data_IF_905098456820
#
_entry.id   IF_905098456820
#
_cell.length_a   1.000
_cell.length_b   1.000
_cell.length_c   1.000
_cell.angle_alpha   90.00
_cell.angle_beta   90.00
_cell.angle_gamma   90.00
#
_symmetry.space_group_name_H-M   'P 1'
#
loop_
_entity.id
_entity.type
_entity.pdbx_description
1 polymer ?
#
# COMPACT_ATOMS: atom_id res chain seq x y z
N UNK A 1 -16.60 -1.17 -4.33
CA UNK A 1 -17.02 -2.49 -4.39
C UNK A 1 -17.25 -3.73 -4.75
N UNK A 2 -17.04 -4.87 -4.09
CA UNK A 2 -16.96 -5.76 -4.74
C UNK A 2 -18.28 -6.54 -5.09
N UNK A 3 -17.68 -6.87 -6.46
CA UNK A 3 -18.25 -7.88 -7.66
C UNK A 3 -17.86 -9.46 -7.82
N UNK A 4 -17.67 -9.81 -8.59
CA UNK A 4 -17.03 -10.82 -9.13
C UNK A 4 -15.65 -11.37 -8.51
N UNK A 5 -15.70 -9.67 -7.73
CA UNK A 5 -14.00 -10.21 -7.29
C UNK A 5 -14.08 -10.99 -6.08
N UNK A 6 -14.77 -10.83 -5.20
CA UNK A 6 -14.93 -11.51 -3.86
C UNK A 6 -14.50 -12.77 -4.26
N UNK A 7 -15.10 -13.64 -5.16
CA UNK A 7 -14.53 -15.50 -5.47
C UNK A 7 -13.52 -15.06 -6.27
N UNK A 8 -12.53 -14.38 -6.25
CA UNK A 8 -11.12 -14.62 -6.59
C UNK A 8 -11.14 -13.92 -7.55
N UNK A 9 -9.30 -12.80 -7.79
CA UNK A 9 -8.86 -12.03 -8.81
C UNK A 9 -8.19 -11.03 -8.39
N UNK A 10 -7.82 -9.86 -8.88
CA UNK A 10 -7.08 -8.68 -8.54
C UNK A 10 -8.02 -7.91 -7.62
N UNK A 11 -8.13 -7.72 -6.41
CA UNK A 11 -9.28 -6.75 -5.56
C UNK A 11 -8.62 -5.50 -5.35
N UNK A 12 -9.12 -4.59 -5.26
CA UNK A 12 -8.60 -2.93 -5.28
C UNK A 12 -9.39 -2.52 -3.96
N UNK A 13 -8.83 -1.21 -3.43
CA UNK A 13 -9.18 -0.56 -2.26
C UNK A 13 -9.20 0.51 -2.91
N UNK A 14 -9.48 1.48 -2.26
CA UNK A 14 -9.60 3.02 -2.71
C UNK A 14 -9.89 4.00 -1.54
N UNK A 15 -9.08 5.00 -1.45
CA UNK A 15 -8.73 6.36 -0.51
C UNK A 15 -8.78 7.57 -0.67
N UNK A 16 -9.74 8.87 -0.74
CA UNK A 16 -9.10 10.09 -0.97
C UNK A 16 -9.56 10.88 -0.13
N UNK A 17 -7.98 11.79 0.18
CA UNK A 17 -7.99 12.49 1.17
C UNK A 17 -7.97 13.81 1.03
N UNK A 18 -8.43 14.90 1.25
CA UNK A 18 -8.43 15.93 1.03
C UNK A 18 -9.00 17.09 2.53
N UNK A 19 -8.25 17.65 1.99
CA UNK A 19 -8.57 18.97 3.09
C UNK A 19 -9.90 19.65 3.41
N UNK A 20 -10.93 19.89 1.77
CA UNK A 20 -11.91 20.30 1.47
C UNK A 20 -12.73 18.87 1.37
N UNK A 21 -14.22 19.33 1.56
CA UNK A 21 -15.45 18.35 1.16
C UNK A 21 -14.96 17.90 -0.11
N UNK A 22 -15.31 16.49 -0.16
CA UNK A 22 -15.34 15.42 -0.86
C UNK A 22 -16.55 14.97 -1.39
N UNK A 23 -16.62 15.50 -2.67
CA UNK A 23 -18.02 15.67 -3.58
C UNK A 23 -18.28 14.23 -4.64
N UNK A 24 -16.99 13.42 -4.86
CA UNK A 24 -17.18 12.58 -5.72
C UNK A 24 -16.36 11.78 -5.24
N UNK A 25 -16.76 10.48 -4.74
CA UNK A 25 -16.24 9.37 -3.63
C UNK A 25 -15.39 7.95 -4.49
N UNK A 26 -15.06 8.28 -6.03
CA UNK A 26 -14.36 7.42 -7.11
C UNK A 26 -13.54 7.98 -7.21
N UNK A 27 -12.10 6.55 -7.52
CA UNK A 27 -10.83 7.32 -8.36
C UNK A 27 -10.80 6.97 -9.50
N UNK A 28 -11.21 7.63 -10.63
CA UNK A 28 -10.62 7.46 -12.25
C UNK A 28 -8.94 7.45 -12.06
N UNK A 29 -8.57 8.17 -11.70
CA UNK A 29 -6.81 8.31 -12.00
C UNK A 29 -5.89 8.49 -10.69
N UNK A 30 -5.50 7.64 -10.05
CA UNK A 30 -4.75 7.63 -8.41
C UNK A 30 -3.43 8.31 -8.61
N UNK A 31 -3.34 9.31 -8.00
CA UNK A 31 -2.09 9.97 -7.78
C UNK A 31 -1.04 8.72 -6.84
N UNK A 32 -1.72 7.41 -5.86
CA UNK A 32 -0.37 6.72 -5.73
C UNK A 32 -1.41 5.52 -6.40
N UNK A 33 -0.31 4.32 -6.93
CA UNK A 33 -1.01 2.91 -6.23
C UNK A 33 -0.03 2.09 -5.90
N UNK A 34 -0.39 1.12 -5.00
CA UNK A 34 0.31 0.15 -4.52
C UNK A 34 -0.35 -1.14 -5.18
N UNK A 35 0.56 -1.93 -6.31
CA UNK A 35 0.29 -3.67 -6.71
C UNK A 35 1.41 -4.55 -5.64
N UNK A 36 0.50 -5.23 -4.41
CA UNK A 36 1.01 -6.22 -4.32
C UNK A 36 0.85 -7.76 -4.55
N UNK A 37 0.69 -7.59 -5.86
CA UNK A 37 0.35 -9.05 -7.08
C UNK A 37 1.18 -8.42 -8.22
N UNK A 38 1.44 -9.23 -9.00
CA UNK A 38 1.59 -9.25 -10.45
C UNK A 38 -0.11 -8.68 -11.03
N UNK A 39 -1.21 -9.84 -10.84
CA UNK A 39 -2.43 -9.69 -11.25
C UNK A 39 -2.82 -8.15 -11.59
N UNK A 40 -2.67 -7.41 -10.15
CA UNK A 40 -3.32 -6.22 -9.30
C UNK A 40 -2.28 -5.29 -10.32
N UNK A 41 -1.15 -5.27 -10.20
CA UNK A 41 -0.10 -4.40 -11.35
C UNK A 41 -0.44 -4.50 -12.72
N UNK A 42 -0.70 -5.58 -13.42
CA UNK A 42 -1.22 -5.49 -14.84
C UNK A 42 -2.44 -5.11 -15.01
N UNK A 43 -3.13 -5.48 -14.14
CA UNK A 43 -5.06 -4.80 -14.09
C UNK A 43 -5.14 -3.31 -14.43
N UNK A 44 -4.15 -2.61 -12.79
CA UNK A 44 -4.62 -1.23 -12.49
C UNK A 44 -3.40 -0.56 -12.68
N UNK A 45 -2.28 -0.77 -13.06
CA UNK A 45 -1.03 0.00 -13.10
C UNK A 45 -1.23 1.33 -14.66
N UNK A 46 -2.17 0.97 -15.52
CA UNK A 46 -2.01 2.07 -16.59
C UNK A 46 -3.44 3.08 -16.25
N UNK A 47 -4.08 2.69 -15.20
CA UNK A 47 -5.30 4.10 -14.77
C UNK A 47 -4.55 5.20 -14.13
N UNK A 48 -3.25 5.15 -13.27
CA UNK A 48 -2.51 5.97 -12.57
C UNK A 48 -2.35 7.46 -13.29
N UNK A 49 -2.56 8.24 -12.77
CA UNK A 49 -2.26 9.51 -13.70
C UNK A 49 -0.99 10.29 -14.08
N UNK A 50 -0.65 10.33 -15.40
CA UNK A 50 0.77 11.13 -15.46
C UNK A 50 1.46 11.83 -14.63
N UNK A 51 2.48 11.10 -14.09
CA UNK A 51 3.36 11.79 -12.52
C UNK A 51 2.93 11.30 -11.40
N UNK A 52 2.50 10.27 -11.78
CA UNK A 52 1.58 9.37 -10.09
C UNK A 52 2.61 8.59 -10.27
N UNK A 53 2.57 8.19 -8.73
CA UNK A 53 3.82 6.68 -8.21
C UNK A 53 2.95 5.38 -8.10
N UNK A 54 3.51 5.12 -9.13
CA UNK A 54 3.19 2.97 -8.81
C UNK A 54 4.17 2.19 -7.90
N UNK A 55 3.79 2.39 -6.76
CA UNK A 55 4.37 1.00 -5.76
C UNK A 55 4.21 -0.37 -6.13
N UNK A 56 4.81 -1.54 -6.04
CA UNK A 56 4.77 -2.52 -5.99
C UNK A 56 5.78 -3.39 -4.98
N UNK A 57 5.29 -4.82 -4.89
CA UNK A 57 5.97 -5.54 -3.62
C UNK A 57 7.13 -6.59 -4.99
N UNK A 58 7.78 -6.64 -4.92
CA UNK A 58 8.67 -7.70 -5.73
C UNK A 58 8.75 -8.60 -5.15
N UNK A 59 8.06 -8.91 -4.11
CA UNK A 59 8.37 -10.45 -3.89
C UNK A 59 7.08 -11.15 -4.86
N UNK A 60 5.93 -10.40 -5.63
CA UNK A 60 4.96 -11.27 -6.27
C UNK A 60 4.47 -10.02 -7.70
N UNK A 61 5.05 -8.87 -7.73
CA UNK A 61 5.58 -8.76 -9.42
C UNK A 61 6.67 -8.94 -9.70
N UNK A 62 7.03 -9.74 -10.67
CA UNK A 62 8.55 -9.87 -11.30
C UNK A 62 8.68 -9.15 -12.66
N UNK A 63 7.50 -8.43 -13.29
CA UNK A 63 7.42 -7.78 -14.20
C UNK A 63 6.71 -6.44 -13.93
N UNK A 64 7.30 -4.78 -14.67
CA UNK A 64 6.68 -3.89 -14.26
C UNK A 64 5.66 -3.46 -15.53
N UNK A 65 4.56 -3.75 -15.53
CA UNK A 65 4.04 -3.40 -16.49
C UNK A 65 3.77 -1.88 -17.11
N UNK A 66 3.35 -1.89 -18.35
CA UNK A 66 2.95 -0.63 -19.17
C UNK A 66 2.60 0.44 -17.77
N UNK A 67 2.70 1.86 -18.08
CA UNK A 67 2.01 2.36 -16.91
C UNK A 67 2.46 4.17 -17.19
N UNK A 68 1.25 4.76 -16.96
CA UNK A 68 1.64 6.30 -16.70
C UNK A 68 2.53 7.22 -15.79
N UNK A 69 2.77 6.23 -14.83
CA UNK A 69 3.37 7.01 -13.56
C UNK A 69 4.66 7.65 -13.83
N UNK A 70 5.08 8.44 -13.20
CA UNK A 70 6.45 9.19 -13.80
C UNK A 70 7.34 8.83 -12.47
N UNK A 71 6.86 7.56 -11.60
CA UNK A 71 8.11 6.69 -10.94
C UNK A 71 7.16 5.57 -10.05
N UNK A 72 8.35 4.31 -10.27
CA UNK A 72 8.19 2.99 -9.90
C UNK A 72 8.88 2.73 -8.61
N UNK A 73 8.20 2.64 -7.35
CA UNK A 73 8.99 2.45 -6.50
C UNK A 73 8.61 0.62 -5.99
N UNK A 74 9.85 0.07 -6.23
CA UNK A 74 9.83 -1.26 -5.10
C UNK A 74 10.18 -1.05 -3.97
N UNK A 75 8.85 -1.87 -3.37
CA UNK A 75 9.19 -2.04 -1.92
C UNK A 75 8.96 -3.46 -1.39
N UNK A 76 9.60 -4.76 -0.86
CA UNK A 76 9.69 -5.86 -0.86
C UNK A 76 8.23 -5.61 1.16
N UNK A 77 7.33 -5.67 0.73
CA UNK A 77 6.50 -5.66 1.74
C UNK A 77 6.21 -7.03 2.58
N UNK A 78 5.95 -7.76 1.51
CA UNK A 78 6.15 -9.18 2.08
C UNK A 78 7.30 -9.83 2.69
N UNK A 79 8.18 -9.21 1.80
CA UNK A 79 9.41 -10.17 2.46
C UNK A 79 9.96 -9.53 3.73
N UNK A 80 9.37 -8.46 4.22
CA UNK A 80 9.72 -7.51 5.31
C UNK A 80 8.48 -8.25 6.10
N UNK A 81 6.99 -8.07 6.00
CA UNK A 81 6.42 -9.11 6.81
C UNK A 81 7.13 -10.42 7.31
N UNK A 82 7.50 -10.92 6.66
CA UNK A 82 7.94 -12.37 6.89
C UNK A 82 8.81 -12.18 7.74
N UNK A 83 10.19 -11.60 7.78
CA UNK A 83 11.46 -11.41 8.00
C UNK A 83 11.48 -10.64 9.38
N UNK A 84 10.24 -9.73 9.77
CA UNK A 84 10.33 -8.81 11.09
C UNK A 84 9.15 -9.16 12.24
N UNK A 85 8.23 -10.17 11.10
CA UNK A 85 6.94 -10.01 12.25
C UNK A 85 6.62 -12.03 12.11
N UNK A 86 7.49 -12.59 11.01
CA UNK A 86 7.03 -14.23 10.98
C UNK A 86 6.05 -14.35 9.86
N UNK A 87 5.10 -13.37 9.09
CA UNK A 87 3.71 -13.74 8.49
C UNK A 87 3.53 -12.59 7.94
N UNK A 88 3.48 -13.63 6.58
CA UNK A 88 2.78 -12.57 5.47
C UNK A 88 2.10 -12.39 5.24
N UNK A 89 0.74 -12.50 6.30
CA UNK A 89 -0.42 -11.66 6.18
C UNK A 89 -0.77 -10.83 7.23
N UNK A 90 0.54 -10.30 7.46
CA UNK A 90 0.84 -8.86 8.13
C UNK A 90 1.18 -7.39 7.03
N UNK A 91 1.33 -8.29 5.60
CA UNK A 91 2.13 -7.42 4.98
C UNK A 91 1.53 -6.24 4.35
N UNK A 92 0.21 -6.02 4.47
CA UNK A 92 -1.17 -5.08 4.44
C UNK A 92 -0.68 -3.99 5.45
N UNK A 93 -0.46 -4.23 6.96
CA UNK A 93 0.17 -3.05 7.75
C UNK A 93 1.60 -2.37 7.43
N UNK A 94 2.43 -3.71 6.90
CA UNK A 94 3.36 -2.83 6.45
C UNK A 94 3.57 -1.71 5.29
N UNK A 95 2.58 -2.42 4.54
CA UNK A 95 2.49 -1.67 3.32
C UNK A 95 1.57 0.17 3.60
N UNK A 96 0.57 0.10 4.98
CA UNK A 96 0.25 1.43 5.43
C UNK A 96 1.36 1.94 5.92
N UNK A 97 2.46 1.36 6.82
CA UNK A 97 3.53 1.99 7.48
C UNK A 97 4.64 2.59 5.72
N UNK A 98 4.54 1.94 4.70
CA UNK A 98 5.45 1.97 3.88
C UNK A 98 5.27 3.57 3.36
N UNK A 99 3.58 3.47 3.05
CA UNK A 99 2.73 4.59 1.96
C UNK A 99 2.98 5.82 2.60
N UNK A 100 3.00 5.61 4.11
CA UNK A 100 2.61 6.91 5.07
C UNK A 100 3.84 7.71 4.95
N UNK A 101 5.04 6.74 5.06
CA UNK A 101 6.35 7.71 4.65
C UNK A 101 6.60 7.68 3.30
N UNK A 102 6.35 7.23 2.46
CA UNK A 102 6.74 7.53 1.06
C UNK A 102 5.99 8.59 0.32
N UNK A 103 4.75 8.63 1.26
CA UNK A 103 3.73 9.79 0.29
C UNK A 103 3.52 10.94 1.43
N UNK A 104 4.09 10.98 2.55
CA UNK A 104 3.91 12.02 3.62
C UNK A 104 2.96 12.83 3.91
N UNK A 105 1.23 11.61 3.52
CA UNK A 105 0.12 12.09 3.32
C UNK A 105 -0.57 12.59 4.63
N UNK A 106 0.01 11.26 5.70
CA UNK A 106 -0.35 11.03 7.05
C UNK A 106 0.72 10.73 7.91
N UNK A 107 0.42 11.72 8.97
CA UNK A 107 1.50 11.51 10.22
C UNK A 107 1.55 9.74 10.59
N UNK A 108 2.77 9.78 11.42
CA UNK A 108 3.16 8.06 11.62
C UNK A 108 2.17 7.78 12.71
N UNK A 109 1.80 8.94 13.87
CA UNK A 109 1.19 8.83 14.84
C UNK A 109 -0.51 8.84 14.26
N UNK A 110 -0.85 9.23 13.46
CA UNK A 110 -2.07 8.62 13.10
C UNK A 110 -2.24 7.78 12.14
N UNK A 111 -1.56 7.17 11.85
CA UNK A 111 -1.45 5.72 10.85
C UNK A 111 -1.28 4.23 12.05
N UNK A 112 -0.70 4.89 13.24
CA UNK A 112 -0.41 3.86 13.96
C UNK A 112 -1.53 3.94 15.07
N UNK A 113 -2.62 4.97 15.02
CA UNK A 113 -3.56 5.32 16.26
C UNK A 113 -5.02 4.41 14.97
N UNK A 114 -4.60 4.77 13.80
CA UNK A 114 -6.05 3.70 12.81
C UNK A 114 -5.75 2.66 13.02
N UNK A 115 -4.67 2.00 12.84
CA UNK A 115 -4.42 0.38 12.70
C UNK A 115 -4.63 -0.20 13.61
N UNK A 116 -3.93 0.63 15.03
CA UNK A 116 -4.48 0.24 16.57
C UNK A 116 -5.91 -0.51 16.80
N UNK A 117 -6.41 0.90 15.92
CA UNK A 117 -8.16 0.79 16.56
C UNK A 117 -9.00 -0.06 15.03
N UNK A 118 -8.19 -0.43 14.33
CA UNK A 118 -8.84 -1.18 13.46
C UNK A 118 -8.52 -3.14 13.82
N UNK A 119 -7.19 -3.09 14.22
CA UNK A 119 -7.29 -4.96 14.30
C UNK A 119 -7.62 -5.01 15.77
N UNK A 120 -7.93 -6.80 15.43
CA UNK A 120 -8.71 -7.79 16.40
C UNK A 120 -7.42 -7.53 17.82
N UNK A 121 -8.26 -7.79 18.54
CA UNK A 121 -8.20 -7.26 20.07
C UNK A 121 -6.67 -8.43 20.47
N UNK A 122 -5.43 -8.44 21.07
CA UNK A 122 -4.68 -8.83 21.13
C UNK A 122 -3.71 -9.51 20.32
N UNK A 123 -3.73 -8.81 19.01
CA UNK A 123 -2.84 -8.60 18.02
C UNK A 123 -1.85 -7.25 17.52
N UNK A 124 -2.41 -6.43 18.97
CA UNK A 124 -1.49 -4.95 18.57
C UNK A 124 -0.16 -4.78 18.92
N UNK A 125 0.12 -5.42 18.93
CA UNK A 125 1.65 -5.69 19.13
C UNK A 125 2.41 -6.36 18.29
N UNK A 126 2.27 -7.49 17.43
CA UNK A 126 2.43 -7.70 16.21
C UNK A 126 1.64 -6.53 15.02
N UNK A 127 0.97 -6.20 15.04
CA UNK A 127 0.55 -5.46 14.05
C UNK A 127 1.52 -4.10 14.09
N UNK A 128 2.03 -3.53 15.54
CA UNK A 128 2.30 -2.06 15.61
C UNK A 128 4.09 -2.43 14.86
N UNK A 129 4.35 -3.66 15.35
CA UNK A 129 5.68 -4.25 14.72
C UNK A 129 5.90 -4.13 13.10
N UNK A 130 4.89 -4.78 12.74
CA UNK A 130 4.58 -4.88 11.27
C UNK A 130 4.42 -3.41 10.52
N UNK A 131 3.86 -2.40 11.45
CA UNK A 131 3.26 -1.09 11.16
C UNK A 131 4.92 -0.31 10.74
N UNK A 132 5.75 -0.44 12.05
CA UNK A 132 7.06 0.32 12.32
C UNK A 132 8.37 -0.05 11.44
N UNK A 133 7.89 -1.53 10.84
CA UNK A 133 8.93 -1.97 9.96
C UNK A 133 8.54 -1.76 8.42
N UNK A 134 7.34 -1.22 8.50
CA UNK A 134 6.58 -0.65 7.48
C UNK A 134 7.50 0.86 6.72
N UNK A 135 7.34 1.44 8.16
CA UNK A 135 8.05 2.93 8.22
C UNK A 135 9.59 2.80 7.96
N UNK A 136 10.14 2.24 8.64
CA UNK A 136 11.70 1.50 8.33
C UNK A 136 12.22 1.55 6.79
N UNK A 137 11.21 0.46 5.73
CA UNK A 137 11.18 0.04 4.57
C UNK A 137 11.11 1.32 3.81
N UNK A 138 10.11 2.08 4.07
CA UNK A 138 9.62 3.26 3.58
C UNK A 138 11.05 4.70 3.31
N UNK A 139 11.63 4.09 4.85
CA UNK A 139 12.89 5.26 4.56
C UNK A 139 14.26 4.86 3.66
N UNK A 140 14.06 4.19 4.14
CA UNK A 140 15.15 2.85 3.04
C UNK A 140 15.36 3.38 2.13
N UNK A 141 14.21 3.02 1.45
CA UNK A 141 13.77 3.35 -0.08
C UNK A 141 13.68 4.96 -0.32
N UNK A 142 13.43 5.90 0.86
CA UNK A 142 13.67 7.23 0.30
C UNK A 142 15.19 7.81 0.38
N UNK A 143 15.99 7.07 1.03
CA UNK A 143 17.55 7.26 1.30
C UNK A 143 18.50 7.13 -0.03
N UNK A 144 17.63 6.01 -0.78
CA UNK A 144 18.55 5.44 -2.16
C UNK A 144 18.20 6.55 -3.63
#
# INVERSE_FOLDING_TARGET
>A
SYGPEARGGAAKSEVIISDEDIDFPEISNPDILLAMTQLAADKYAGSIKPGGTLIIDPTFVKSVPETKAAKVISVPLTQVARDEVGRDMVANIVAVGAISVLTGLVSREAAEKAVLNRVPKGTEEMNKKALLAGFAAGEKVLAE
#
